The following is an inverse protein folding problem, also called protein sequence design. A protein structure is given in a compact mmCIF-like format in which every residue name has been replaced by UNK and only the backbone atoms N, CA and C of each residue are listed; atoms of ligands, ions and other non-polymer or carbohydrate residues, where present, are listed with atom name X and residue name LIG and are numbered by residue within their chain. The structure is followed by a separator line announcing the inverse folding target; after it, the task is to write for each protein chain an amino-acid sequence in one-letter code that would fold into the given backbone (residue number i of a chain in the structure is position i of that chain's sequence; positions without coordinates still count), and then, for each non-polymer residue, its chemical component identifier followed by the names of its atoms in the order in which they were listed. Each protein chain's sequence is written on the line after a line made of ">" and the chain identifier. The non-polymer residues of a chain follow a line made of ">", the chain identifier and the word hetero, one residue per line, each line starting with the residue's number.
data_IF_180545349142
#
_entry.id   IF_180545349142
#
_cell.length_a   1.000
_cell.length_b   1.000
_cell.length_c   1.000
_cell.angle_alpha   90.00
_cell.angle_beta   90.00
_cell.angle_gamma   90.00
#
_symmetry.space_group_name_H-M   'P 1'
#
loop_
_entity.id
_entity.type
_entity.pdbx_description
1 polymer ?
#
# COMPACT_ATOMS: atom_id res chain seq x y z
N UNK A 1 14.73 19.58 10.64
CA UNK A 1 15.40 18.18 10.48
C UNK A 1 14.24 17.81 11.19
N UNK A 2 12.77 17.59 10.23
CA UNK A 2 11.80 17.17 10.55
C UNK A 2 12.10 15.02 10.50
N UNK A 3 11.84 14.60 11.63
CA UNK A 3 11.66 13.23 11.52
C UNK A 3 10.80 12.51 10.58
N UNK A 4 11.40 12.17 9.47
CA UNK A 4 10.45 11.68 8.63
C UNK A 4 10.02 10.33 9.14
N UNK A 5 8.61 9.82 9.68
CA UNK A 5 7.85 9.15 10.66
C UNK A 5 8.27 8.27 8.98
N UNK A 6 8.30 7.10 8.62
CA UNK A 6 8.09 6.10 7.75
C UNK A 6 6.55 5.58 7.73
N UNK A 7 5.83 6.85 7.15
CA UNK A 7 4.73 6.71 6.46
C UNK A 7 4.80 7.00 4.97
N UNK A 8 4.69 6.40 4.44
CA UNK A 8 4.58 6.37 2.94
C UNK A 8 3.48 6.59 2.83
N UNK A 9 3.42 7.34 1.32
CA UNK A 9 1.98 7.85 0.80
C UNK A 9 1.92 6.28 -0.06
N UNK A 10 0.44 5.95 -0.01
CA UNK A 10 0.01 4.86 -0.88
C UNK A 10 -0.47 5.17 -2.14
N UNK A 11 -0.91 5.08 -2.83
CA UNK A 11 -1.50 5.49 -4.00
C UNK A 11 -1.08 4.34 -5.03
N UNK A 12 -2.14 4.46 -5.92
CA UNK A 12 -2.19 3.64 -7.06
C UNK A 12 -3.43 3.55 -8.14
N UNK A 13 -2.98 3.91 -9.69
CA UNK A 13 -1.60 3.95 -10.05
C UNK A 13 -0.61 5.08 -9.86
N UNK A 14 1.00 5.17 -10.26
CA UNK A 14 1.14 5.64 -10.03
C UNK A 14 1.85 6.80 -10.98
N UNK A 15 1.34 8.13 -10.67
CA UNK A 15 1.54 8.88 -12.18
C UNK A 15 3.12 9.56 -12.87
N UNK A 16 3.74 9.13 -11.70
CA UNK A 16 5.58 9.31 -11.84
C UNK A 16 6.05 8.28 -12.47
N UNK A 17 5.13 6.97 -12.52
CA UNK A 17 5.60 6.11 -13.05
C UNK A 17 5.34 5.62 -14.41
N UNK A 18 5.72 6.73 -15.51
CA UNK A 18 5.94 6.63 -16.98
C UNK A 18 5.82 5.21 -17.66
N UNK A 19 5.25 5.46 -18.70
CA UNK A 19 6.23 4.27 -19.34
C UNK A 19 7.29 4.04 -19.87
N UNK A 20 8.40 5.02 -20.09
CA UNK A 20 9.60 5.16 -20.19
C UNK A 20 10.18 4.49 -19.15
N UNK A 21 9.93 4.95 -17.53
CA UNK A 21 10.51 4.50 -16.45
C UNK A 21 10.23 2.96 -16.45
N UNK A 22 9.05 2.92 -16.90
CA UNK A 22 8.47 1.02 -16.56
C UNK A 22 9.42 0.36 -17.60
N UNK A 23 9.27 0.59 -19.02
CA UNK A 23 10.38 0.04 -20.08
C UNK A 23 11.90 0.24 -19.38
N UNK A 24 12.30 0.91 -18.66
CA UNK A 24 13.80 1.34 -18.27
C UNK A 24 13.69 -0.13 -16.69
N UNK A 25 12.98 0.16 -16.16
CA UNK A 25 12.92 -0.96 -15.03
C UNK A 25 12.92 -2.05 -15.46
N UNK A 26 11.95 -2.64 -16.27
CA UNK A 26 11.56 -3.92 -16.72
C UNK A 26 13.09 -4.35 -17.23
N UNK A 27 13.79 -3.59 -18.15
CA UNK A 27 14.72 -4.21 -18.68
C UNK A 27 16.38 -3.55 -17.79
N UNK A 28 15.92 -2.90 -16.95
CA UNK A 28 17.36 -3.01 -16.19
C UNK A 28 17.70 -3.28 -14.63
N UNK A 29 16.43 -3.39 -14.57
CA UNK A 29 16.09 -3.44 -12.93
C UNK A 29 15.63 -5.06 -12.52
N UNK A 30 14.26 -4.67 -13.08
CA UNK A 30 13.37 -5.89 -12.49
C UNK A 30 14.03 -7.38 -13.15
N UNK A 31 14.40 -7.50 -14.23
CA UNK A 31 15.04 -8.86 -15.29
C UNK A 31 16.34 -8.98 -14.37
N UNK A 32 17.11 -7.83 -14.62
CA UNK A 32 18.44 -8.29 -14.22
C UNK A 32 18.86 -8.75 -12.72
N UNK A 33 17.41 -8.60 -11.51
CA UNK A 33 17.75 -8.85 -10.55
C UNK A 33 17.05 -10.19 -10.29
N UNK A 34 15.85 -10.86 -10.98
CA UNK A 34 15.49 -12.20 -11.10
C UNK A 34 16.53 -13.20 -11.73
N UNK A 35 17.80 -12.48 -12.70
CA UNK A 35 18.38 -13.63 -13.21
C UNK A 35 20.10 -13.48 -12.74
N UNK A 36 19.84 -12.61 -11.95
CA UNK A 36 21.03 -12.90 -10.66
C UNK A 36 20.87 -13.49 -9.81
N UNK A 37 19.55 -12.95 -8.77
CA UNK A 37 18.88 -14.23 -8.00
C UNK A 37 19.52 -16.00 -8.56
N UNK A 38 18.85 -15.94 -10.10
CA UNK A 38 19.06 -17.41 -10.46
C UNK A 38 20.13 -17.88 -10.45
N UNK A 39 21.03 -17.12 -10.78
CA UNK A 39 22.48 -17.34 -11.01
C UNK A 39 23.57 -17.38 -10.03
N UNK A 40 22.81 -16.81 -9.02
CA UNK A 40 23.59 -17.29 -7.61
C UNK A 40 22.63 -18.64 -7.05
N UNK A 41 22.14 -19.68 -8.27
CA UNK A 41 21.53 -20.59 -7.36
C UNK A 41 20.28 -20.42 -6.47
N UNK A 42 19.61 -19.34 -7.02
CA UNK A 42 18.57 -18.81 -5.57
C UNK A 42 17.63 -18.02 -6.31
N UNK A 43 16.50 -18.94 -7.23
CA UNK A 43 15.22 -18.13 -8.08
C UNK A 43 14.52 -17.48 -7.01
N UNK A 44 14.11 -16.62 -7.41
CA UNK A 44 13.21 -15.88 -6.69
C UNK A 44 11.80 -16.74 -7.93
N UNK A 45 10.88 -16.63 -6.02
CA UNK A 45 9.12 -16.68 -7.14
C UNK A 45 8.56 -16.09 -5.63
N UNK A 46 7.52 -14.83 -6.37
CA UNK A 46 7.13 -14.63 -5.51
C UNK A 46 6.66 -13.38 -5.79
N UNK A 47 6.61 -12.18 -4.57
CA UNK A 47 6.26 -10.41 -4.84
C UNK A 47 7.79 -10.31 -4.33
N UNK A 48 8.17 -9.07 -5.67
CA UNK A 48 9.00 -8.27 -5.13
C UNK A 48 8.42 -6.76 -5.30
N UNK A 49 8.34 -6.23 -4.15
CA UNK A 49 8.19 -5.04 -4.35
C UNK A 49 9.47 -4.04 -3.94
N UNK A 50 9.84 -3.40 -5.69
CA UNK A 50 11.00 -2.28 -5.61
C UNK A 50 10.69 -1.02 -4.79
N UNK A 51 11.49 0.01 -3.97
CA UNK A 51 11.33 0.98 -3.61
C UNK A 51 12.04 1.77 -5.02
N UNK A 52 11.67 2.80 -5.28
CA UNK A 52 12.64 3.29 -6.62
C UNK A 52 12.64 5.05 -6.24
N UNK A 53 13.95 5.52 -6.45
CA UNK A 53 14.02 6.71 -6.29
C UNK A 53 14.30 7.47 -7.37
N UNK A 54 13.56 8.39 -8.81
CA UNK A 54 13.05 8.68 -10.03
C UNK A 54 14.71 10.01 -9.83
N UNK A 55 15.42 10.15 -10.71
CA UNK A 55 16.60 10.70 -10.39
C UNK A 55 16.99 11.30 -11.97
N UNK A 56 17.37 12.24 -12.11
CA UNK A 56 17.89 13.21 -12.94
C UNK A 56 18.93 12.11 -14.19
N UNK A 57 19.53 10.97 -13.61
CA UNK A 57 20.01 10.09 -14.31
C UNK A 57 19.18 8.57 -14.19
N UNK A 58 17.99 8.92 -14.26
CA UNK A 58 17.30 7.84 -14.18
C UNK A 58 16.91 7.01 -12.54
N UNK A 59 16.01 6.55 -13.07
CA UNK A 59 15.42 5.40 -11.78
C UNK A 59 16.21 4.91 -11.40
N UNK A 60 16.55 4.96 -9.81
CA UNK A 60 17.53 3.68 -8.66
C UNK A 60 16.79 3.45 -8.42
N UNK A 61 17.20 2.02 -7.44
CA UNK A 61 16.35 1.20 -6.34
C UNK A 61 17.64 1.31 -5.61
N UNK A 62 16.62 1.94 -4.26
CA UNK A 62 16.50 2.35 -2.70
C UNK A 62 16.56 0.94 -1.88
N UNK A 63 15.59 0.01 -2.33
CA UNK A 63 15.16 -0.90 -1.20
C UNK A 63 14.22 -1.62 -2.25
N UNK A 64 14.50 -3.34 -1.90
CA UNK A 64 13.91 -4.26 -2.19
C UNK A 64 12.84 -4.75 -0.80
N UNK A 65 11.75 -5.63 -1.15
CA UNK A 65 10.97 -6.09 -0.16
C UNK A 65 10.05 -7.63 -0.95
N UNK A 66 10.34 -8.18 -0.34
CA UNK A 66 10.38 -9.70 -0.56
C UNK A 66 8.71 -10.21 -0.63
N UNK A 67 8.24 -9.19 -0.23
CA UNK A 67 6.53 -9.08 -0.04
C UNK A 67 5.74 -8.52 -0.35
N UNK A 68 4.42 -8.23 -0.51
CA UNK A 68 3.76 -6.79 -0.62
C UNK A 68 3.82 -5.98 0.41
N UNK A 69 4.21 -4.51 -0.06
CA UNK A 69 4.60 -3.16 0.60
C UNK A 69 3.36 -3.22 1.86
N UNK A 70 3.80 -2.77 3.03
CA UNK A 70 2.51 -2.20 3.82
C UNK A 70 2.55 -0.37 3.99
N UNK A 71 2.29 0.33 3.43
CA UNK A 71 0.35 0.39 2.70
C UNK A 71 0.14 -0.28 1.29
N UNK A 72 1.25 -0.42 0.55
CA UNK A 72 1.06 -1.06 -0.85
C UNK A 72 -0.21 -1.98 -1.30
N UNK A 73 0.20 -2.83 -0.79
CA UNK A 73 -0.88 -4.26 -0.64
C UNK A 73 -2.64 -3.49 -0.29
N UNK A 74 -2.63 -2.14 -0.11
CA UNK A 74 -3.72 -1.87 0.59
C UNK A 74 -4.55 -0.73 -0.58
N UNK A 75 -3.61 -0.34 -1.72
CA UNK A 75 -4.23 -0.36 -3.19
C UNK A 75 -4.29 -0.68 -3.78
N UNK A 76 -3.31 -1.64 -4.26
CA UNK A 76 -3.10 -2.62 -5.52
C UNK A 76 -4.01 -3.59 -5.42
N UNK A 77 -3.94 -4.35 -4.35
CA UNK A 77 -4.97 -5.67 -4.31
C UNK A 77 -6.49 -5.40 -4.45
N UNK A 78 -7.11 -3.98 -3.89
CA UNK A 78 -8.63 -3.71 -3.93
C UNK A 78 -8.48 -3.41 -5.47
N UNK A 79 -7.82 -3.36 -6.37
CA UNK A 79 -8.10 -2.89 -7.79
C UNK A 79 -7.80 -4.30 -8.79
N UNK A 80 -7.48 -5.20 -8.26
CA UNK A 80 -6.90 -6.35 -9.05
C UNK A 80 -7.91 -7.47 -9.18
N UNK A 81 -8.10 -7.45 -10.41
CA UNK A 81 -9.83 -8.07 -11.15
C UNK A 81 -9.16 -9.76 -10.77
N UNK A 82 -8.29 -10.37 -10.67
CA UNK A 82 -8.23 -11.62 -11.03
C UNK A 82 -8.17 -11.78 -9.27
N UNK A 83 -8.99 -13.30 -8.95
CA UNK A 83 -8.57 -14.16 -7.86
C UNK A 83 -7.04 -14.08 -7.60
N UNK A 84 -6.79 -13.74 -6.24
CA UNK A 84 -5.13 -13.74 -5.82
C UNK A 84 -4.67 -15.18 -5.20
N UNK A 85 -5.66 -15.84 -5.26
CA UNK A 85 -5.01 -17.02 -5.15
C UNK A 85 -5.00 -17.98 -6.56
N UNK A 86 -5.88 -17.78 -7.50
CA UNK A 86 -5.06 -18.31 -8.53
C UNK A 86 -3.81 -17.60 -9.45
N UNK A 87 -3.65 -16.17 -8.63
CA UNK A 87 -2.07 -15.59 -9.19
C UNK A 87 -1.23 -16.31 -8.27
N UNK A 88 -1.57 -16.18 -7.26
CA UNK A 88 -0.27 -16.95 -6.50
C UNK A 88 0.02 -18.19 -6.75
N UNK A 89 -1.03 -19.28 -6.83
CA UNK A 89 -0.87 -20.68 -7.42
C UNK A 89 0.07 -20.75 -8.83
N UNK A 90 -0.19 -20.09 -9.73
CA UNK A 90 0.92 -19.71 -11.18
C UNK A 90 2.02 -19.16 -11.00
N UNK A 91 1.84 -18.27 -9.56
CA UNK A 91 3.70 -18.15 -9.63
C UNK A 91 4.41 -19.02 -8.94
N UNK A 92 4.04 -19.98 -8.10
CA UNK A 92 4.62 -21.07 -7.52
C UNK A 92 4.80 -21.83 -8.30
N UNK A 93 3.41 -22.68 -9.49
CA UNK A 93 3.68 -23.35 -10.46
C UNK A 93 4.61 -23.01 -11.42
N UNK A 94 5.35 -21.68 -11.72
CA UNK A 94 6.03 -20.92 -12.56
C UNK A 94 4.69 -20.85 -14.24
N UNK A 95 4.10 -20.69 -13.87
CA UNK A 95 3.04 -20.31 -15.15
C UNK A 95 2.24 -19.16 -14.69
N UNK A 96 3.08 -17.93 -14.67
CA UNK A 96 2.44 -16.90 -14.42
C UNK A 96 2.36 -15.84 -15.57
N UNK A 97 3.01 -16.41 -16.77
CA UNK A 97 3.11 -15.84 -17.90
C UNK A 97 1.75 -16.21 -18.48
N UNK A 98 1.15 -17.35 -17.93
CA UNK A 98 0.07 -17.90 -18.53
C UNK A 98 -1.40 -16.93 -18.10
N UNK A 99 -1.41 -16.03 -17.07
CA UNK A 99 -2.45 -15.11 -16.36
C UNK A 99 -1.93 -14.10 -17.23
N UNK A 100 -3.42 -13.61 -17.55
CA UNK A 100 -3.51 -12.48 -17.95
C UNK A 100 -4.31 -11.63 -16.46
N UNK A 101 -2.64 -10.74 -16.01
CA UNK A 101 -3.17 -10.06 -15.08
C UNK A 101 -3.96 -8.42 -15.54
N UNK A 102 -5.04 -8.32 -14.67
CA UNK A 102 -5.83 -6.52 -14.73
C UNK A 102 -6.51 -6.42 -13.77
N UNK A 103 -6.23 -5.22 -13.78
CA UNK A 103 -6.50 -4.12 -12.74
C UNK A 103 -7.59 -2.95 -13.13
N UNK A 104 -8.97 -3.46 -12.32
CA UNK A 104 -9.33 -1.95 -12.80
C UNK A 104 -8.96 -0.10 -12.84
N UNK A 105 -9.32 -0.06 -14.17
CA UNK A 105 -9.17 1.35 -14.78
C UNK A 105 -9.78 2.57 -13.60
N UNK A 106 -9.44 2.70 -12.61
CA UNK A 106 -10.08 3.55 -11.41
C UNK A 106 -8.47 3.85 -10.36
N UNK A 107 -8.35 4.80 -9.19
CA UNK A 107 -7.54 4.82 -8.36
C UNK A 107 -8.14 4.48 -7.17
N UNK A 108 -6.39 4.21 -6.32
CA UNK A 108 -7.22 3.90 -4.35
C UNK A 108 -5.88 4.63 -3.93
N UNK A 109 -6.32 5.24 -3.03
CA UNK A 109 -5.46 5.68 -2.06
C UNK A 109 -5.67 5.49 -0.97
N UNK A 110 -4.65 4.91 0.32
CA UNK A 110 -4.67 4.75 1.49
C UNK A 110 -4.11 5.44 2.58
N UNK A 111 -4.34 5.99 3.59
CA UNK A 111 -4.52 7.06 4.50
C UNK A 111 -4.04 5.75 6.03
N UNK A 112 -2.77 5.99 6.25
CA UNK A 112 -2.86 5.42 7.29
C UNK A 112 -2.79 6.20 8.77
N UNK A 113 -4.14 5.36 9.65
CA UNK A 113 -4.16 5.77 10.92
C UNK A 113 -3.32 5.18 12.51
N UNK A 114 -2.49 6.37 12.89
CA UNK A 114 -1.59 5.81 13.83
C UNK A 114 -1.74 6.39 14.94
N UNK A 115 -1.12 5.62 15.84
CA UNK A 115 -1.21 5.98 17.31
C UNK A 115 -0.64 6.90 17.42
N UNK A 116 -0.82 8.18 18.10
CA UNK A 116 0.17 9.78 18.75
C UNK A 116 1.31 9.29 19.28
N UNK A 117 2.55 9.84 18.57
CA UNK A 117 3.65 9.85 19.40
C UNK A 117 4.56 8.54 18.50
N UNK A 118 3.86 7.75 17.69
CA UNK A 118 4.29 7.26 17.02
C UNK A 118 5.68 7.67 15.65
N UNK A 119 6.77 6.92 15.38
CA UNK A 119 7.13 5.79 16.02
C UNK A 119 7.92 5.82 17.59
N UNK A 120 8.11 6.55 18.10
CA UNK A 120 8.87 6.90 19.30
C UNK A 120 7.93 6.13 20.35
N UNK A 121 7.22 6.61 20.92
CA UNK A 121 6.43 6.04 22.40
C UNK A 121 5.09 6.19 21.96
N UNK A 122 4.05 5.73 22.32
CA UNK A 122 2.57 5.51 22.28
C UNK A 122 1.88 4.59 23.08
N UNK A 123 0.84 5.09 23.15
CA UNK A 123 -0.47 4.61 23.88
C UNK A 123 -0.72 3.18 23.10
N UNK A 124 -1.13 1.94 23.77
CA UNK A 124 -2.15 0.66 23.24
C UNK A 124 -2.84 0.31 24.37
N UNK A 125 -4.05 -0.45 23.58
CA UNK A 125 -5.39 -0.65 24.17
C UNK A 125 -6.60 0.05 24.43
N UNK A 126 -5.92 1.50 23.57
CA UNK A 126 -7.86 2.42 23.20
C UNK A 126 -8.60 1.48 22.50
N UNK A 127 -9.52 1.78 23.09
CA UNK A 127 -11.10 1.13 22.13
C UNK A 127 -11.06 1.58 21.06
N UNK A 128 -11.44 1.06 19.53
CA UNK A 128 -11.64 1.90 18.39
C UNK A 128 -13.02 1.16 18.05
N UNK A 129 -13.79 2.71 17.51
CA UNK A 129 -15.25 2.83 17.15
C UNK A 129 -15.70 2.80 15.57
N UNK A 130 -16.51 2.91 15.05
CA UNK A 130 -16.92 3.36 13.93
C UNK A 130 -16.86 2.45 12.93
N UNK A 131 -16.40 0.98 12.67
CA UNK A 131 -16.07 -0.27 11.65
C UNK A 131 -17.31 -0.30 10.97
N UNK A 132 -18.62 -0.29 11.57
CA UNK A 132 -19.88 -0.38 11.39
C UNK A 132 -19.86 0.67 9.94
N UNK A 133 -19.37 2.00 9.99
CA UNK A 133 -19.37 3.12 8.77
C UNK A 133 -18.58 2.34 7.59
N UNK A 134 -18.18 1.41 7.74
CA UNK A 134 -17.60 1.18 6.57
C UNK A 134 -18.28 -0.49 5.86
N UNK A 135 -19.49 -0.91 6.42
CA UNK A 135 -20.25 -1.94 6.18
C UNK A 135 -21.04 -1.73 4.75
N UNK A 136 -21.43 -2.20 3.82
CA UNK A 136 -21.71 -2.37 2.51
C UNK A 136 -21.52 -0.76 1.65
N UNK A 137 -20.08 0.04 2.09
CA UNK A 137 -19.73 0.74 1.18
C UNK A 137 -18.76 0.20 0.49
N UNK A 138 -19.05 0.21 -1.02
CA UNK A 138 -18.21 -0.14 -1.57
C UNK A 138 -17.08 0.62 -2.28
N UNK A 139 -15.82 0.04 -2.55
CA UNK A 139 -14.72 0.62 -2.93
C UNK A 139 -14.15 1.57 -1.92
N UNK A 140 -14.99 0.99 -0.43
CA UNK A 140 -13.77 1.52 0.87
C UNK A 140 -13.91 0.42 1.78
N UNK A 141 -12.60 0.62 2.29
CA UNK A 141 -11.55 -0.60 3.18
C UNK A 141 -10.99 0.38 3.98
N UNK A 142 -11.07 -0.80 5.58
CA UNK A 142 -10.82 -0.40 6.65
C UNK A 142 -10.00 -1.68 6.99
N UNK A 143 -8.65 -1.65 6.67
CA UNK A 143 -7.12 -2.92 6.89
C UNK A 143 -7.16 -2.84 7.91
N UNK A 144 -6.75 -3.74 9.24
CA UNK A 144 -6.28 -3.86 10.28
C UNK A 144 -4.33 -4.13 10.01
N UNK A 145 -4.22 -2.93 10.95
CA UNK A 145 -2.44 -3.17 11.41
C UNK A 145 -2.35 -3.42 12.63
N UNK A 146 -2.25 -2.44 13.62
CA UNK A 146 -2.10 -2.49 14.71
C UNK A 146 -3.10 -2.72 15.66
N UNK A 147 -3.80 -3.61 15.47
CA UNK A 147 -4.85 -4.26 16.50
C UNK A 147 -4.83 -5.48 16.96
N UNK A 148 -5.63 -5.63 18.14
CA UNK A 148 -6.17 -6.89 18.96
C UNK A 148 -7.63 -6.63 19.29
N UNK A 149 -8.27 -7.56 19.19
CA UNK A 149 -9.23 -7.77 20.41
C UNK A 149 -9.15 -8.36 21.85
N UNK A 150 -9.89 -7.71 22.71
CA UNK A 150 -9.72 -7.73 23.47
C UNK A 150 -10.65 -6.98 24.41
N UNK A 151 -11.19 -7.80 25.51
CA UNK A 151 -12.57 -7.41 26.63
C UNK A 151 -14.05 -7.48 25.43
N UNK A 152 -14.14 -8.42 24.06
CA UNK A 152 -14.89 -7.73 23.57
C UNK A 152 -15.09 -6.40 22.31
N UNK A 153 -14.19 -6.14 22.42
CA UNK A 153 -13.46 -4.70 21.65
C UNK A 153 -12.41 -4.98 21.24
N UNK A 154 -12.16 -4.24 19.53
CA UNK A 154 -10.85 -3.86 18.73
C UNK A 154 -10.63 -2.66 19.34
N UNK A 155 -8.98 -2.96 19.78
CA UNK A 155 -8.73 -2.14 20.23
C UNK A 155 -7.04 -1.97 19.74
N UNK A 156 -6.22 -0.60 19.64
CA UNK A 156 -4.87 -0.55 19.86
C UNK A 156 -3.58 -1.35 19.91
N UNK A 157 -3.01 -1.72 19.00
CA UNK A 157 -2.00 -2.48 19.59
C UNK A 157 -0.32 -2.24 18.83
N UNK A 158 -0.71 -1.16 17.90
CA UNK A 158 0.64 -0.80 17.61
C UNK A 158 0.77 0.46 16.65
N UNK A 159 1.76 0.90 16.72
CA UNK A 159 2.16 2.45 15.95
C UNK A 159 1.13 2.73 14.54
N UNK A 160 1.41 1.60 13.51
CA UNK A 160 0.26 2.26 12.68
C UNK A 160 -1.18 1.67 13.04
N UNK A 161 -2.05 1.84 12.81
CA UNK A 161 -3.48 1.22 13.62
C UNK A 161 -4.40 0.17 12.46
N UNK A 162 -4.72 1.43 11.60
CA UNK A 162 -5.45 0.82 10.35
C UNK A 162 -4.82 1.55 9.45
N UNK A 163 -5.43 0.87 7.92
CA UNK A 163 -5.03 1.95 6.52
C UNK A 163 -6.21 1.75 6.07
N UNK A 164 -7.04 3.40 6.04
CA UNK A 164 -8.36 3.69 5.18
C UNK A 164 -8.43 3.59 3.74
N UNK A 165 -8.57 2.62 3.10
CA UNK A 165 -8.45 2.76 1.84
C UNK A 165 -9.68 2.86 0.74
N UNK A 166 -9.86 4.05 -0.08
CA UNK A 166 -10.72 4.53 -0.76
C UNK A 166 -10.50 4.39 -2.06
N UNK A 167 -11.62 4.01 -3.06
CA UNK A 167 -11.15 4.05 -4.42
C UNK A 167 -11.84 5.41 -5.31
N UNK A 168 -11.76 5.89 -6.10
CA UNK A 168 -12.17 6.66 -7.05
C UNK A 168 -11.84 6.50 -8.52
N UNK A 169 -12.43 7.40 -9.58
CA UNK A 169 -12.16 7.30 -10.71
C UNK A 169 -10.66 7.73 -10.80
N UNK A 170 -10.21 9.03 -9.99
CA UNK A 170 -9.05 9.62 -10.57
C UNK A 170 -8.66 9.44 -8.83
N UNK A 171 -7.31 9.50 -9.18
CA UNK A 171 -5.99 9.52 -7.96
C UNK A 171 -6.46 10.91 -6.77
N UNK A 172 -7.07 11.97 -7.10
CA UNK A 172 -7.59 13.12 -6.83
C UNK A 172 -8.97 12.69 -6.04
N UNK A 173 -9.87 12.04 -6.34
CA UNK A 173 -11.08 11.21 -6.08
C UNK A 173 -10.96 11.10 -4.98
N UNK A 174 -9.92 9.56 -5.14
CA UNK A 174 -9.72 8.52 -4.33
C UNK A 174 -8.92 9.27 -3.30
N UNK A 175 -8.35 10.35 -2.86
CA UNK A 175 -7.49 10.57 -2.44
C UNK A 175 -8.67 11.67 -1.33
N UNK A 176 -9.49 12.44 -1.76
CA UNK A 176 -10.45 13.09 -0.92
C UNK A 176 -11.60 11.89 -0.17
N UNK A 177 -12.08 10.91 -1.41
CA UNK A 177 -12.62 9.68 -0.37
C UNK A 177 -11.93 8.81 1.00
N UNK A 178 -10.71 8.32 0.03
CA UNK A 178 -10.21 8.08 1.82
C UNK A 178 -9.70 8.64 2.35
N UNK A 179 -9.61 10.45 2.59
CA UNK A 179 -9.43 10.93 3.76
C UNK A 179 -10.70 11.66 4.50
N UNK A 180 -12.02 11.50 3.48
CA UNK A 180 -13.33 11.66 3.86
C UNK A 180 -13.64 10.53 5.10
N UNK A 181 -13.12 9.03 5.04
CA UNK A 181 -13.30 8.10 5.38
C UNK A 181 -12.67 7.96 6.80
N UNK A 182 -11.71 8.42 6.69
CA UNK A 182 -10.97 8.42 8.27
C UNK A 182 -11.69 8.75 9.09
N UNK A 183 -12.68 9.69 9.10
CA UNK A 183 -13.73 10.70 10.29
C UNK A 183 -14.10 9.37 10.42
N UNK A 184 -14.77 7.92 9.77
CA UNK A 184 -15.77 7.50 10.24
C UNK A 184 -14.98 6.35 11.55
N UNK A 185 -13.66 6.59 11.55
CA UNK A 185 -12.80 5.92 12.92
C UNK A 185 -12.85 6.81 13.77
N UNK A 186 -13.03 6.62 15.03
CA UNK A 186 -12.17 7.10 15.81
C UNK A 186 -11.73 5.86 17.33
N UNK A 187 -10.60 6.68 17.41
CA UNK A 187 -9.84 6.22 18.94
C UNK A 187 -8.91 7.28 19.51
N UNK A 188 -8.73 7.85 20.77
CA UNK A 188 -8.30 8.63 21.63
C UNK A 188 -7.03 9.25 21.16
N UNK A 189 -6.44 8.21 20.63
CA UNK A 189 -5.08 9.28 19.75
C UNK A 189 -4.01 9.08 18.48
N UNK A 190 -5.49 9.18 17.79
CA UNK A 190 -5.66 8.93 16.27
C UNK A 190 -4.85 10.02 15.98
N UNK A 191 -3.92 9.96 14.87
CA UNK A 191 -2.80 10.77 14.36
C UNK A 191 -3.05 9.80 12.81
N UNK A 192 -3.30 11.28 11.98
CA UNK A 192 -2.46 10.74 10.52
C UNK A 192 -1.74 11.84 9.86
N UNK A 193 -0.95 12.02 8.79
CA UNK A 193 -0.50 12.78 7.97
C UNK A 193 -1.84 13.24 6.94
N UNK A 194 -1.53 14.69 6.86
CA UNK A 194 -2.70 15.04 5.87
C UNK A 194 -1.98 15.54 4.76
N UNK A 195 -0.94 15.40 4.61
CA UNK A 195 -0.06 15.46 3.04
C UNK A 195 0.31 14.57 2.30
N UNK A 196 -0.39 12.97 2.92
CA UNK A 196 -0.89 11.97 1.98
C UNK A 196 -1.37 11.86 0.11
N UNK A 197 -0.55 12.06 -0.90
CA UNK A 197 -0.81 12.05 -1.74
C UNK A 197 -0.92 13.50 -2.14
N UNK A 198 -0.48 14.71 -1.98
CA UNK A 198 -0.21 15.79 -1.71
C UNK A 198 0.49 16.34 -3.52
N UNK A 199 1.40 15.46 -3.97
CA UNK A 199 2.09 15.88 -5.28
C UNK A 199 1.14 15.18 -6.77
N UNK A 200 -0.13 14.68 -5.89
CA UNK A 200 -1.14 14.51 -7.22
C UNK A 200 -1.80 15.63 -7.44
N UNK A 201 -1.57 16.42 -6.45
CA UNK A 201 -2.31 17.90 -6.83
C UNK A 201 -1.84 18.63 -7.62
N UNK A 202 0.21 18.11 -7.58
CA UNK A 202 0.47 18.70 -8.84
C UNK A 202 1.31 18.17 -9.99
N UNK A 203 0.60 16.77 -9.86
CA UNK A 203 1.04 16.34 -11.54
C UNK A 203 -0.41 16.76 -12.38
#
# INVERSE_FOLDING_TARGET
>A
HGRKAGVRVTFSPSPFYTPEVDEFCKKYVYQKTVDAMAAEGRPFKGIIFFGLMLTADGPKVLEYNARFGDPEAQVVLPRMENDIIEVMEACVDGKLDQIDLKFEDNAAVCVVLASDGYPVKYEKGIPIHGFENFKDKDGYYCFHAGTKFKDGEIVTNGGRVLGITAKGETLKEARKNAYAATEWISFANKYMRHDIGKAIDEA
#
